data_IF_944839431416
#
_entry.id   IF_944839431416
#
_cell.length_a   1.000
_cell.length_b   1.000
_cell.length_c   1.000
_cell.angle_alpha   90.00
_cell.angle_beta   90.00
_cell.angle_gamma   90.00
#
_symmetry.space_group_name_H-M   'P 1'
#
loop_
_entity.id
_entity.type
_entity.pdbx_description
1 polymer ?
#
# COMPACT_ATOMS: atom_id res chain seq x y z
N UNK A 1 45.49 11.82 -21.93
CA UNK A 1 44.22 9.72 -21.66
C UNK A 1 44.78 9.33 -20.42
N UNK A 2 45.66 8.96 -20.54
CA UNK A 2 46.54 7.87 -19.54
C UNK A 2 45.75 7.86 -18.23
N UNK A 3 45.95 9.47 -18.05
CA UNK A 3 46.14 9.91 -16.51
C UNK A 3 44.89 10.21 -16.15
N UNK A 4 43.79 9.83 -17.00
CA UNK A 4 42.29 10.06 -16.45
C UNK A 4 41.87 8.43 -16.02
N UNK A 5 42.23 7.34 -16.73
CA UNK A 5 42.18 6.28 -16.57
C UNK A 5 42.69 5.78 -15.38
N UNK A 6 43.90 6.03 -15.11
CA UNK A 6 44.95 5.73 -13.73
C UNK A 6 43.82 6.35 -12.71
N UNK A 7 43.13 7.88 -12.47
CA UNK A 7 42.44 8.29 -12.04
C UNK A 7 41.42 7.82 -11.97
N UNK A 8 40.65 7.54 -12.57
CA UNK A 8 39.57 6.96 -12.24
C UNK A 8 39.55 5.08 -11.33
N UNK A 9 40.45 4.09 -12.00
CA UNK A 9 40.97 2.75 -11.43
C UNK A 9 41.36 2.78 -9.96
N UNK A 10 41.92 4.00 -9.38
CA UNK A 10 42.07 4.01 -8.33
C UNK A 10 41.51 5.03 -7.17
N UNK A 11 39.79 5.29 -7.86
CA UNK A 11 38.52 5.83 -7.55
C UNK A 11 37.45 4.56 -7.36
N UNK A 12 37.61 4.00 -8.00
CA UNK A 12 37.27 2.56 -7.88
C UNK A 12 37.89 1.20 -7.01
N UNK A 13 38.65 1.37 -6.99
CA UNK A 13 39.69 0.48 -5.88
C UNK A 13 39.58 0.63 -4.55
N UNK A 14 39.25 2.42 -4.02
CA UNK A 14 39.22 2.75 -2.89
C UNK A 14 37.92 3.03 -2.64
N UNK A 15 37.05 2.85 -3.27
CA UNK A 15 35.30 2.16 -3.08
C UNK A 15 35.36 1.24 -2.64
N UNK A 16 36.36 0.14 -3.63
CA UNK A 16 35.91 -1.49 -3.71
C UNK A 16 37.27 -1.88 -2.09
N UNK A 17 37.57 -1.37 -2.10
CA UNK A 17 38.28 -1.88 -0.80
C UNK A 17 38.15 -1.29 0.68
N UNK A 18 37.36 0.43 0.87
CA UNK A 18 37.79 1.26 1.96
C UNK A 18 36.73 1.77 2.38
N UNK A 19 35.32 1.40 1.36
CA UNK A 19 33.90 2.50 1.58
C UNK A 19 33.34 0.56 2.59
N UNK A 20 32.52 1.01 3.87
CA UNK A 20 31.34 -0.12 3.75
C UNK A 20 30.44 -0.06 2.87
N UNK A 21 29.80 -0.72 2.49
CA UNK A 21 29.01 -1.06 1.50
C UNK A 21 27.56 -0.91 1.92
N UNK A 22 26.58 -0.21 1.33
CA UNK A 22 25.12 0.28 1.98
C UNK A 22 23.99 -0.30 1.68
N UNK A 23 24.62 -1.75 1.25
CA UNK A 23 23.09 -2.51 0.87
C UNK A 23 22.83 -3.06 2.44
N UNK A 24 21.58 -3.72 2.66
CA UNK A 24 20.68 -3.98 3.28
C UNK A 24 20.47 -5.56 3.46
N UNK A 25 20.48 -6.27 4.01
CA UNK A 25 20.37 -7.81 4.34
C UNK A 25 18.58 -8.03 4.24
N UNK A 26 17.54 -7.33 3.56
CA UNK A 26 16.19 -8.14 2.93
C UNK A 26 16.14 -9.59 3.21
N UNK A 27 15.43 -10.34 3.50
CA UNK A 27 14.06 -9.91 4.24
C UNK A 27 14.35 -9.81 5.55
N UNK A 28 15.33 -9.76 6.28
CA UNK A 28 16.13 -9.91 7.63
C UNK A 28 15.95 -8.49 8.26
N UNK A 29 16.17 -7.36 7.54
CA UNK A 29 17.14 -6.25 7.89
C UNK A 29 15.46 -5.40 7.06
N UNK A 30 14.74 -4.65 7.24
CA UNK A 30 13.92 -3.79 6.28
C UNK A 30 14.39 -2.22 6.53
N UNK A 31 14.51 -1.39 5.32
CA UNK A 31 15.09 -0.35 5.59
C UNK A 31 13.89 0.31 6.46
N UNK A 32 14.26 1.67 6.88
CA UNK A 32 13.66 2.27 7.35
C UNK A 32 12.49 2.97 6.86
N UNK A 33 11.07 3.41 6.99
CA UNK A 33 9.71 3.42 6.66
C UNK A 33 9.89 4.70 6.84
N UNK A 34 9.41 6.09 6.16
CA UNK A 34 8.72 7.14 6.67
C UNK A 34 6.98 6.81 7.44
N UNK A 35 7.50 7.99 8.39
CA UNK A 35 6.15 7.85 9.13
C UNK A 35 4.65 7.96 8.24
N UNK A 36 5.01 8.86 7.03
CA UNK A 36 4.13 9.17 5.97
C UNK A 36 3.83 7.94 5.04
N UNK A 37 4.63 6.83 5.13
CA UNK A 37 4.36 5.87 3.75
C UNK A 37 3.44 5.47 3.15
N UNK A 38 3.11 5.59 2.19
CA UNK A 38 1.65 5.47 1.39
C UNK A 38 1.61 3.74 0.39
N UNK A 39 1.55 2.76 1.98
CA UNK A 39 1.00 1.52 0.61
C UNK A 39 -0.29 0.50 1.15
N UNK A 40 -0.47 -0.46 1.67
CA UNK A 40 -1.43 -0.88 1.65
C UNK A 40 -3.33 -0.26 2.26
N UNK A 41 -3.90 -0.20 2.04
CA UNK A 41 -5.22 0.66 2.28
C UNK A 41 -5.55 0.08 3.59
N UNK A 42 -5.96 0.95 4.65
CA UNK A 42 -6.43 0.13 6.05
C UNK A 42 -7.67 1.07 6.44
N UNK A 43 -8.58 0.35 6.60
CA UNK A 43 -9.84 0.51 6.57
C UNK A 43 -11.00 0.24 7.84
N UNK A 44 -11.07 1.53 8.75
CA UNK A 44 -11.66 1.94 9.88
C UNK A 44 -13.17 1.53 9.63
N UNK A 45 -13.78 0.41 9.90
CA UNK A 45 -15.47 0.31 9.69
C UNK A 45 -16.25 1.58 10.55
N UNK A 46 -15.89 1.88 11.59
CA UNK A 46 -16.27 2.23 12.61
C UNK A 46 -16.56 3.54 12.46
N UNK A 47 -15.37 4.03 11.58
CA UNK A 47 -15.75 5.82 11.31
C UNK A 47 -16.35 5.90 10.23
N UNK A 48 -16.26 4.90 9.11
CA UNK A 48 -16.98 5.24 8.08
C UNK A 48 -18.50 5.80 8.02
N UNK A 49 -18.93 6.26 6.80
CA UNK A 49 -20.11 6.65 6.97
C UNK A 49 -20.93 6.60 5.60
N UNK A 50 -20.40 5.78 4.79
CA UNK A 50 -20.63 5.35 3.18
C UNK A 50 -20.94 6.32 2.37
N UNK A 51 -20.16 7.49 2.49
CA UNK A 51 -20.59 8.58 1.34
C UNK A 51 -19.76 8.44 0.58
N UNK A 52 -19.01 7.61 -0.13
CA UNK A 52 -18.46 7.25 -1.05
C UNK A 52 -17.66 8.32 -2.34
N UNK A 53 -16.65 9.07 -0.91
CA UNK A 53 -15.52 10.24 -1.43
C UNK A 53 -14.72 9.38 -1.61
N UNK A 54 -14.33 8.68 -0.89
CA UNK A 54 -13.06 7.95 -1.43
C UNK A 54 -13.00 7.47 -2.65
N UNK A 55 -14.25 6.67 -3.30
CA UNK A 55 -14.30 6.32 -4.65
C UNK A 55 -14.25 7.14 -5.83
N UNK A 56 -15.26 8.13 -5.11
CA UNK A 56 -15.15 9.90 -6.14
C UNK A 56 -13.90 10.34 -6.39
N UNK A 57 -12.96 10.21 -5.27
CA UNK A 57 -11.81 10.61 -5.03
C UNK A 57 -10.65 10.03 -5.82
N UNK A 58 -10.69 8.77 -6.28
CA UNK A 58 -9.79 7.96 -6.84
C UNK A 58 -9.94 8.30 -8.48
N UNK A 59 -8.90 8.54 -9.00
CA UNK A 59 -8.32 8.91 -10.39
C UNK A 59 -8.39 7.10 -11.47
N UNK A 60 -8.03 6.30 -11.07
CA UNK A 60 -8.29 4.97 -11.71
C UNK A 60 -9.97 4.06 -11.11
N UNK A 61 -10.31 5.11 -10.43
CA UNK A 61 -11.54 4.17 -10.16
C UNK A 61 -11.49 3.03 -9.27
N UNK A 62 -10.51 2.75 -8.85
CA UNK A 62 -9.95 1.39 -7.98
C UNK A 62 -10.76 1.03 -6.73
N UNK A 63 -11.87 1.76 -5.92
CA UNK A 63 -12.50 1.53 -4.77
C UNK A 63 -13.70 1.42 -5.55
N UNK A 64 -14.74 0.35 -4.69
CA UNK A 64 -15.94 -0.06 -5.18
C UNK A 64 -16.47 -0.42 -4.00
N UNK A 65 -17.68 0.20 -3.46
CA UNK A 65 -18.79 -0.07 -2.32
C UNK A 65 -20.01 -0.36 -2.88
N UNK A 66 -20.54 -1.50 -2.46
CA UNK A 66 -21.46 -2.26 -2.24
C UNK A 66 -21.99 -2.94 -1.63
N UNK A 67 -23.42 -2.89 -1.75
CA UNK A 67 -24.81 -3.48 -1.02
C UNK A 67 -24.34 -5.43 -1.10
N UNK A 68 -23.76 -5.89 0.24
CA UNK A 68 -24.14 -7.34 0.05
C UNK A 68 -25.30 -7.57 -0.18
N UNK A 69 -24.67 -9.04 -1.14
CA UNK A 69 -26.29 -9.69 -1.37
C UNK A 69 -27.23 -10.24 -0.01
N UNK A 70 -28.74 -9.65 0.04
CA UNK A 70 -29.61 -10.20 0.76
C UNK A 70 -29.23 -9.48 2.27
N UNK A 71 -28.86 -7.61 2.02
CA UNK A 71 -28.90 -6.72 2.97
C UNK A 71 -29.50 -5.91 3.07
N UNK A 72 -30.36 -5.56 3.79
CA UNK A 72 -31.01 -3.91 3.69
C UNK A 72 -29.93 -2.80 3.73
N UNK A 73 -30.84 -1.57 2.99
CA UNK A 73 -29.79 -0.39 3.27
C UNK A 73 -29.55 0.12 4.16
N UNK A 74 -28.72 -0.11 4.98
CA UNK A 74 -28.10 0.44 6.73
C UNK A 74 -27.32 1.08 6.53
N UNK A 75 -26.74 2.10 7.26
CA UNK A 75 -25.91 2.84 7.73
C UNK A 75 -24.53 2.36 8.42
N UNK A 76 -24.69 1.10 8.55
CA UNK A 76 -23.41 0.73 8.62
C UNK A 76 -22.53 -0.32 7.47
N UNK A 77 -21.37 0.19 7.86
CA UNK A 77 -20.60 -0.50 6.87
C UNK A 77 -20.64 -1.89 6.81
N UNK A 78 -20.69 -2.84 7.75
CA UNK A 78 -20.71 -4.52 7.65
C UNK A 78 -22.00 -4.99 6.76
N UNK A 79 -22.77 -3.91 6.30
CA UNK A 79 -23.73 -4.36 5.13
C UNK A 79 -23.26 -4.17 3.90
N UNK A 80 -22.03 -3.47 3.25
CA UNK A 80 -21.67 -3.36 2.45
C UNK A 80 -19.92 -4.06 2.23
N UNK A 81 -19.72 -4.54 0.90
CA UNK A 81 -18.68 -4.65 0.63
C UNK A 81 -17.72 -3.58 0.33
N UNK A 82 -16.69 -3.18 0.76
CA UNK A 82 -15.63 -2.41 0.44
C UNK A 82 -14.31 -2.56 0.21
N UNK A 83 -14.37 -2.87 -1.79
CA UNK A 83 -13.15 -3.73 -2.64
C UNK A 83 -12.56 -2.59 -3.05
N UNK A 84 -10.92 -2.93 -2.85
CA UNK A 84 -9.91 -2.30 -3.42
C UNK A 84 -9.30 -3.25 -4.56
N UNK A 85 -9.19 -2.59 -5.23
CA UNK A 85 -7.99 -2.94 -6.64
C UNK A 85 -6.93 -2.38 -6.81
N UNK A 86 -6.04 -3.59 -5.68
CA UNK A 86 -5.01 -2.62 -5.63
C UNK A 86 -3.70 -3.06 -6.88
N UNK A 87 -4.07 -3.66 -7.82
CA UNK A 87 -4.09 -3.49 -9.08
C UNK A 87 -4.24 -2.64 -9.91
N UNK A 88 -4.87 -1.96 -9.65
CA UNK A 88 -5.51 -0.17 -10.71
C UNK A 88 -4.49 0.62 -9.72
N UNK A 89 -4.41 0.58 -8.62
CA UNK A 89 -3.99 2.12 -7.82
C UNK A 89 -3.11 2.76 -8.03
N UNK A 90 -2.93 3.81 -7.53
CA UNK A 90 -1.90 4.58 -7.82
C UNK A 90 -0.92 4.83 -6.42
N UNK A 91 -1.63 4.51 -5.70
CA UNK A 91 -0.75 4.71 -3.86
C UNK A 91 -0.70 6.34 -3.88
N UNK A 92 -2.11 7.12 -4.42
CA UNK A 92 -1.93 8.64 -3.90
C UNK A 92 -1.98 9.16 -3.20
N UNK A 93 -3.01 8.45 -2.08
CA UNK A 93 -2.99 9.08 -1.14
C UNK A 93 -5.26 10.02 -1.20
N UNK A 94 -4.98 10.22 -1.90
CA UNK A 94 -6.00 11.00 -2.25
C UNK A 94 -7.64 10.22 -1.77
N UNK A 95 -7.39 8.88 -1.32
CA UNK A 95 -8.88 8.59 -0.91
C UNK A 95 -9.02 9.19 0.77
N UNK A 96 -7.60 8.64 1.72
CA UNK A 96 -7.42 9.32 2.69
C UNK A 96 -7.47 10.64 3.17
N UNK A 97 -6.93 12.07 1.90
CA UNK A 97 -7.35 13.18 2.04
C UNK A 97 -8.64 13.31 2.05
N UNK A 98 -9.47 12.90 0.84
CA UNK A 98 -10.63 12.77 0.61
C UNK A 98 -11.73 12.52 1.43
N UNK A 99 -11.12 11.68 2.54
CA UNK A 99 -12.10 10.82 4.00
C UNK A 99 -12.64 12.10 4.98
N UNK A 100 -13.77 12.35 5.15
CA UNK A 100 -14.02 13.74 6.27
C UNK A 100 -14.06 12.87 7.74
N UNK A 101 -13.78 11.68 7.81
CA UNK A 101 -14.14 10.68 9.19
C UNK A 101 -12.90 10.44 8.98
N UNK A 102 -11.81 10.47 8.09
CA UNK A 102 -10.56 9.62 8.61
C UNK A 102 -10.32 8.17 8.67
N UNK A 103 -11.63 7.32 8.27
CA UNK A 103 -11.87 6.17 7.73
C UNK A 103 -11.28 5.07 6.96
N UNK A 104 -10.39 5.81 6.01
CA UNK A 104 -9.14 4.84 5.36
C UNK A 104 -8.13 5.96 5.59
N UNK A 105 -7.18 5.19 5.84
CA UNK A 105 -6.03 5.69 5.48
C UNK A 105 -4.75 4.47 4.69
N UNK A 106 -3.88 4.87 4.44
CA UNK A 106 -2.53 4.48 3.89
C UNK A 106 -1.69 3.81 4.70
N UNK A 107 -1.16 2.48 4.74
CA UNK A 107 -0.33 1.93 5.73
C UNK A 107 1.14 1.70 5.55
N UNK A 108 1.74 1.01 6.26
CA UNK A 108 2.89 0.84 6.38
C UNK A 108 3.01 -0.63 4.76
N UNK A 109 2.44 -1.30 5.21
CA UNK A 109 2.46 -2.52 4.68
C UNK A 109 2.52 -2.68 2.95
N UNK A 110 3.99 -2.79 2.55
CA UNK A 110 4.03 -3.05 0.79
C UNK A 110 4.52 -4.06 0.29
N UNK A 111 4.60 -5.19 1.05
CA UNK A 111 5.00 -6.45 0.65
C UNK A 111 3.66 -7.53 0.03
N UNK A 112 3.18 -6.80 -0.81
CA UNK A 112 1.54 -6.77 -1.38
C UNK A 112 1.68 -8.23 -3.18
N UNK A 113 2.95 -9.06 -3.25
CA UNK A 113 3.55 -9.64 -3.99
C UNK A 113 2.21 -10.60 -4.01
N UNK A 114 1.85 -10.96 -5.39
CA UNK A 114 0.61 -12.08 -5.44
C UNK A 114 1.13 -12.65 -6.65
N UNK A 115 0.60 -14.05 -6.94
CA UNK A 115 0.87 -14.45 -7.98
C UNK A 115 -0.53 -14.36 -9.10
N UNK A 116 -1.42 -14.70 -8.52
CA UNK A 116 -2.56 -14.32 -9.13
C UNK A 116 -2.97 -12.88 -9.28
N UNK A 117 -3.43 -12.87 -10.55
CA UNK A 117 -4.15 -11.02 -10.74
C UNK A 117 -5.31 -11.31 -9.94
N UNK A 118 -6.04 -12.05 -10.07
CA UNK A 118 -7.55 -11.98 -9.26
C UNK A 118 -7.46 -11.57 -7.55
N UNK A 119 -6.21 -12.20 -7.01
CA UNK A 119 -5.86 -11.40 -5.72
C UNK A 119 -5.04 -10.17 -5.37
N UNK A 120 -5.01 -9.77 -6.58
CA UNK A 120 -5.20 -8.04 -6.43
C UNK A 120 -6.35 -7.41 -6.11
N UNK A 121 -7.35 -7.88 -6.11
CA UNK A 121 -8.93 -7.31 -5.79
C UNK A 121 -9.22 -7.56 -4.39
N UNK A 122 -9.16 -6.58 -3.31
CA UNK A 122 -9.01 -7.48 -2.27
C UNK A 122 -10.37 -6.32 -1.29
N UNK A 123 -10.80 -7.29 -0.97
CA UNK A 123 -12.17 -7.20 0.20
C UNK A 123 -12.12 -6.90 1.68
N UNK A 124 -12.21 -5.44 1.85
CA UNK A 124 -11.72 -4.78 3.27
C UNK A 124 -12.91 -5.14 3.79
N UNK A 125 -13.07 -6.14 4.11
CA UNK A 125 -14.19 -7.07 5.09
C UNK A 125 -13.66 -6.67 6.22
N UNK A 126 -14.53 -6.40 7.11
CA UNK A 126 -14.38 -6.38 8.73
C UNK A 126 -13.89 -7.27 9.64
N UNK A 127 -14.24 -8.73 8.85
CA UNK A 127 -13.61 -10.09 9.28
C UNK A 127 -12.43 -10.92 8.63
N UNK A 128 -11.43 -10.35 8.35
CA UNK A 128 -10.47 -10.97 7.81
C UNK A 128 -9.14 -12.11 9.46
N UNK A 129 -9.78 -12.46 9.18
CA UNK A 129 -8.80 -13.83 10.31
C UNK A 129 -7.57 -13.61 10.25
N UNK A 130 -6.76 -13.42 11.47
CA UNK A 130 -5.70 -12.68 11.48
C UNK A 130 -4.64 -13.69 11.37
N UNK A 131 -5.07 -14.87 10.17
CA UNK A 131 -4.46 -15.78 9.55
C UNK A 131 -3.70 -15.35 8.13
N UNK A 132 -4.13 -14.45 7.85
CA UNK A 132 -4.01 -13.36 6.31
C UNK A 132 -2.95 -12.69 6.34
N UNK A 133 -2.18 -12.21 7.42
CA UNK A 133 -1.48 -11.22 8.41
C UNK A 133 -0.04 -12.02 8.33
N UNK A 134 0.18 -13.02 7.66
CA UNK A 134 1.60 -13.49 7.60
C UNK A 134 2.00 -13.88 5.91
N UNK A 135 0.99 -13.86 5.32
CA UNK A 135 1.45 -14.19 3.92
C UNK A 135 2.66 -12.76 2.74
#
# INVERSE_FOLDING_TARGET
MVKGILKGMALTLKYALLRKRVTVQYPFEKPRESPNFRAMHILHPEKCILCNLCAMACPNKCIEIKLKEGRERSRKLNDYDYIVDIGKCLWCGLCEEACPKKAVELGPEFELAEYDKDKFIRYMDTSIPEEDKES
#
